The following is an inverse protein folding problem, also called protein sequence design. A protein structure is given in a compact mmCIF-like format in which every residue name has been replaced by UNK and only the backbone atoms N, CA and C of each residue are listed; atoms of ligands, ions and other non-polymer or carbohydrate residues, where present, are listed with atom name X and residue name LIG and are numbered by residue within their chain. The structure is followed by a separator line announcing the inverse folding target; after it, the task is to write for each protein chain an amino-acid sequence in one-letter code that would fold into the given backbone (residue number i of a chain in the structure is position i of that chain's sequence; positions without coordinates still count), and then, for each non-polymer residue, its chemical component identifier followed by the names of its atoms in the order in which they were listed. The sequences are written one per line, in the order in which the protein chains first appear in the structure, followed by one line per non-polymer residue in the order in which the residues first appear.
data_IF_639074612441
#
_entry.id   IF_639074612441
#
_cell.length_a   1.000
_cell.length_b   1.000
_cell.length_c   1.000
_cell.angle_alpha   90.00
_cell.angle_beta   90.00
_cell.angle_gamma   90.00
#
_symmetry.space_group_name_H-M   'P 1'
#
loop_
_entity.id
_entity.type
_entity.pdbx_description
1 polymer ?
#
# COMPACT_ATOMS: atom_id res chain seq x y z
N UNK A 1 -9.49 10.42 -15.86
CA UNK A 1 -9.64 11.81 -16.68
C UNK A 1 -10.80 12.09 -16.62
N UNK A 2 -11.33 13.42 -16.77
CA UNK A 2 -12.37 13.98 -16.94
C UNK A 2 -13.35 13.80 -17.78
N UNK A 3 -14.59 12.80 -18.22
CA UNK A 3 -15.68 13.42 -19.13
C UNK A 3 -15.68 14.49 -20.43
N UNK A 4 -15.40 15.75 -19.57
CA UNK A 4 -14.99 16.81 -20.42
C UNK A 4 -13.93 17.11 -21.15
N UNK A 5 -12.65 16.57 -20.45
CA UNK A 5 -12.01 15.83 -21.22
C UNK A 5 -11.80 15.13 -22.10
N UNK A 6 -12.49 13.60 -22.07
CA UNK A 6 -12.61 13.03 -23.27
C UNK A 6 -13.44 13.33 -24.21
N UNK A 7 -14.78 14.07 -24.03
CA UNK A 7 -15.26 15.45 -24.96
C UNK A 7 -14.37 16.03 -26.19
N UNK A 8 -13.62 17.11 -25.44
CA UNK A 8 -12.68 17.57 -26.10
C UNK A 8 -11.75 16.90 -26.73
N UNK A 9 -11.12 15.93 -26.71
CA UNK A 9 -10.58 15.55 -27.13
C UNK A 9 -11.21 14.75 -28.52
N UNK A 10 -12.09 14.19 -28.53
CA UNK A 10 -13.17 13.41 -30.03
C UNK A 10 -13.16 14.68 -30.34
N UNK A 11 -13.87 16.00 -29.94
CA UNK A 11 -13.63 17.47 -30.96
C UNK A 11 -12.39 17.99 -31.18
N UNK A 12 -11.34 17.84 -30.90
CA UNK A 12 -10.39 17.65 -31.76
C UNK A 12 -9.40 16.57 -32.94
N UNK A 13 -10.55 15.60 -32.68
CA UNK A 13 -10.10 14.25 -34.05
C UNK A 13 -9.87 12.82 -33.19
N UNK A 14 -9.13 12.37 -32.26
CA UNK A 14 -9.03 11.93 -31.64
C UNK A 14 -10.27 11.07 -31.56
N UNK A 15 -10.30 9.57 -31.95
CA UNK A 15 -11.68 9.21 -32.23
C UNK A 15 -11.74 7.81 -31.30
N UNK A 16 -10.43 7.64 -30.71
CA UNK A 16 -10.27 6.57 -29.28
C UNK A 16 -9.99 7.23 -27.83
N UNK A 17 -10.95 8.36 -27.21
CA UNK A 17 -10.24 9.17 -26.55
C UNK A 17 -11.69 8.24 -25.22
N UNK A 18 -10.88 7.70 -24.28
CA UNK A 18 -11.89 7.01 -23.37
C UNK A 18 -11.68 8.00 -21.57
N UNK A 19 -12.32 7.82 -21.17
CA UNK A 19 -13.04 7.87 -19.55
C UNK A 19 -12.71 6.78 -18.94
N UNK A 20 -11.37 7.28 -17.81
CA UNK A 20 -11.34 5.59 -16.55
C UNK A 20 -11.94 6.58 -15.80
N UNK A 21 -13.04 5.93 -15.61
CA UNK A 21 -13.99 6.04 -14.49
C UNK A 21 -13.38 6.16 -13.02
N UNK A 22 -12.55 5.23 -12.50
CA UNK A 22 -12.10 5.05 -11.26
C UNK A 22 -10.86 6.10 -11.08
N UNK A 23 -10.38 6.65 -11.86
CA UNK A 23 -9.44 8.24 -11.86
C UNK A 23 -7.59 7.67 -11.65
N UNK A 24 -6.94 8.07 -11.23
CA UNK A 24 -5.48 8.24 -11.54
C UNK A 24 -4.58 6.99 -10.59
N UNK A 25 -5.72 7.50 -9.32
CA UNK A 25 -5.26 6.46 -8.27
C UNK A 25 -5.10 4.99 -8.59
N UNK A 26 -6.00 4.86 -8.84
CA UNK A 26 -6.66 3.05 -8.89
C UNK A 26 -5.85 2.69 -10.16
N UNK A 27 -5.43 3.46 -11.57
CA UNK A 27 -4.72 3.26 -12.70
C UNK A 27 -3.31 2.97 -12.06
N UNK A 28 -2.56 3.91 -10.95
CA UNK A 28 -1.80 3.59 -10.16
C UNK A 28 -1.51 2.34 -9.71
N UNK A 29 -2.62 1.92 -9.07
CA UNK A 29 -2.96 0.78 -8.11
C UNK A 29 -3.03 -1.03 -8.83
N UNK A 30 -3.29 -0.35 -10.06
CA UNK A 30 -3.26 -1.60 -11.27
C UNK A 30 -1.76 -1.86 -12.15
N UNK A 31 -0.85 -0.94 -11.22
CA UNK A 31 0.92 -0.46 -12.26
C UNK A 31 0.25 -0.15 -13.74
N UNK A 32 -0.44 0.25 -14.11
CA UNK A 32 -0.40 0.73 -15.42
C UNK A 32 0.59 1.85 -16.38
N UNK A 33 1.19 1.79 -16.94
CA UNK A 33 1.86 2.92 -17.63
C UNK A 33 1.19 4.34 -17.29
N UNK A 34 2.26 4.61 -17.04
CA UNK A 34 2.18 6.88 -16.64
C UNK A 34 3.63 7.25 -18.15
N UNK A 35 2.67 9.17 -18.19
CA UNK A 35 3.69 9.73 -18.90
C UNK A 35 3.94 11.26 -18.53
N UNK A 36 4.81 11.67 -19.32
CA UNK A 36 4.77 13.19 -18.15
C UNK A 36 6.00 13.64 -17.15
N UNK A 37 6.23 14.49 -16.44
CA UNK A 37 7.04 14.45 -15.44
C UNK A 37 7.08 13.93 -14.11
N UNK A 38 5.68 13.47 -14.08
CA UNK A 38 5.72 12.84 -12.45
C UNK A 38 5.90 11.35 -13.07
N UNK A 39 6.28 10.94 -13.87
CA UNK A 39 6.51 9.55 -14.48
C UNK A 39 7.95 9.08 -13.70
N UNK A 40 9.11 9.91 -13.85
CA UNK A 40 9.82 10.02 -13.21
C UNK A 40 10.22 10.36 -11.67
N UNK A 41 8.86 10.52 -11.02
CA UNK A 41 8.95 10.43 -9.57
C UNK A 41 8.63 9.40 -8.95
N UNK A 42 9.67 8.73 -8.01
CA UNK A 42 9.31 7.31 -7.47
C UNK A 42 8.28 7.37 -6.88
N UNK A 43 7.21 6.22 -6.39
CA UNK A 43 6.07 6.62 -5.62
C UNK A 43 6.36 5.65 -4.76
N UNK A 44 4.93 5.90 -3.68
CA UNK A 44 5.25 4.60 -2.65
C UNK A 44 4.60 2.92 -3.70
N UNK A 45 3.74 3.79 -4.46
CA UNK A 45 3.39 2.33 -5.02
C UNK A 45 4.23 1.73 -5.65
N UNK A 46 5.38 2.37 -6.22
CA UNK A 46 6.68 1.48 -6.80
C UNK A 46 7.11 0.82 -5.64
N UNK A 47 7.67 1.04 -4.36
CA UNK A 47 8.36 0.65 -3.73
C UNK A 47 7.50 -0.35 -2.68
N UNK A 48 5.95 -0.38 -2.73
CA UNK A 48 5.57 -1.43 -1.97
C UNK A 48 5.53 -2.90 -1.93
N UNK A 49 5.97 -3.49 -0.92
CA UNK A 49 5.81 -4.78 -1.20
C UNK A 49 4.90 -5.76 -0.94
N UNK A 50 4.99 -6.13 -2.52
CA UNK A 50 3.00 -6.99 -2.06
C UNK A 50 3.01 -7.93 -1.22
N UNK A 51 4.51 -8.47 -0.72
CA UNK A 51 4.63 -9.99 -0.62
C UNK A 51 4.22 -10.22 1.19
N UNK A 52 3.54 -8.94 1.75
CA UNK A 52 3.41 -8.74 2.77
C UNK A 52 2.42 -10.05 3.47
N UNK A 53 2.53 -10.50 4.54
CA UNK A 53 2.00 -11.86 5.08
C UNK A 53 0.46 -11.23 5.42
N UNK A 54 -0.43 -11.61 5.21
CA UNK A 54 -2.19 -11.28 5.16
C UNK A 54 -2.52 -12.51 6.50
N UNK A 55 -3.57 -11.79 7.18
CA UNK A 55 -4.14 -12.88 7.87
C UNK A 55 -6.24 -12.37 7.69
N UNK A 56 -6.71 -13.48 8.06
CA UNK A 56 -8.51 -12.97 8.68
C UNK A 56 -8.48 -12.26 10.25
N UNK A 57 -9.60 -11.76 10.07
CA UNK A 57 -9.57 -12.11 11.71
C UNK A 57 -9.38 -12.44 12.58
N UNK A 58 -10.36 -13.60 12.10
CA UNK A 58 -10.71 -14.56 12.88
C UNK A 58 -9.55 -15.89 13.52
N UNK A 59 -8.46 -16.06 12.41
CA UNK A 59 -7.44 -16.44 12.47
C UNK A 59 -6.68 -16.72 13.73
N UNK A 60 -6.06 -17.95 14.73
CA UNK A 60 -5.39 -17.55 15.91
C UNK A 60 -3.87 -17.08 16.01
N UNK A 61 -3.37 -16.48 16.61
CA UNK A 61 -2.03 -15.57 16.62
C UNK A 61 -0.83 -16.77 16.29
N UNK A 62 -1.04 -17.93 17.08
CA UNK A 62 -0.25 -18.74 16.91
C UNK A 62 0.14 -19.29 15.01
N UNK A 63 -0.90 -19.68 14.67
CA UNK A 63 -1.11 -19.82 13.31
C UNK A 63 -0.06 -18.89 12.45
N UNK A 64 -0.62 -17.74 12.25
CA UNK A 64 -0.39 -16.35 12.04
C UNK A 64 1.44 -15.93 12.19
N UNK A 65 1.62 -16.34 13.29
CA UNK A 65 3.28 -16.32 13.47
C UNK A 65 4.04 -17.21 13.25
N UNK A 66 3.49 -18.93 12.75
CA UNK A 66 4.46 -19.74 11.92
C UNK A 66 4.42 -19.57 10.42
N UNK A 67 3.52 -18.67 10.00
CA UNK A 67 3.57 -18.47 8.75
C UNK A 67 4.20 -16.95 8.39
N UNK A 68 4.43 -16.01 9.50
CA UNK A 68 5.09 -14.87 9.08
C UNK A 68 6.74 -15.16 9.49
N UNK A 69 6.90 -15.94 9.97
CA UNK A 69 8.27 -16.91 10.59
C UNK A 69 8.81 -17.17 9.13
N UNK A 70 8.37 -18.00 8.56
CA UNK A 70 8.55 -18.54 7.23
C UNK A 70 8.97 -17.58 6.09
N UNK A 71 8.10 -16.68 5.99
CA UNK A 71 8.10 -15.44 4.96
C UNK A 71 9.61 -14.40 5.26
N UNK A 72 10.12 -14.69 6.03
CA UNK A 72 11.15 -13.71 7.14
C UNK A 72 10.76 -12.00 7.19
N UNK A 73 8.91 -12.07 7.26
CA UNK A 73 8.48 -10.94 7.79
C UNK A 73 8.37 -11.04 9.32
N UNK A 74 8.20 -9.52 9.94
CA UNK A 74 8.07 -9.14 11.33
C UNK A 74 6.90 -9.03 11.43
N UNK A 75 6.21 -8.56 10.59
CA UNK A 75 4.26 -8.50 10.79
C UNK A 75 3.50 -8.94 10.17
N UNK A 76 2.16 -8.94 10.41
CA UNK A 76 0.95 -9.47 9.37
C UNK A 76 0.19 -8.15 9.08
N UNK A 77 -0.49 -8.30 8.18
CA UNK A 77 -1.49 -7.17 7.76
C UNK A 77 -3.41 -8.27 8.52
N UNK A 78 -3.95 -8.00 9.04
CA UNK A 78 -5.65 -8.44 8.94
C UNK A 78 -6.11 -6.80 7.79
N UNK A 79 -6.61 -8.36 6.98
CA UNK A 79 -7.71 -7.94 6.27
C UNK A 79 -8.83 -8.94 5.96
N UNK A 80 -10.50 -8.23 5.85
CA UNK A 80 -11.23 -8.95 5.29
C UNK A 80 -11.18 -9.55 4.14
N UNK A 81 -12.38 -10.31 3.55
CA UNK A 81 -12.40 -10.91 2.44
C UNK A 81 -12.20 -10.08 1.01
N UNK A 82 -12.55 -9.23 1.27
CA UNK A 82 -12.10 -7.89 -0.10
C UNK A 82 -10.88 -7.63 0.09
N UNK A 83 -9.90 -8.02 0.84
CA UNK A 83 -8.24 -7.55 1.39
C UNK A 83 -8.70 -6.05 1.88
N UNK A 84 -9.56 -5.41 2.44
CA UNK A 84 -9.50 -4.28 3.00
C UNK A 84 -9.16 -4.39 4.15
N UNK A 85 -8.04 -3.18 4.30
CA UNK A 85 -7.31 -3.30 5.96
C UNK A 85 -7.77 -3.29 7.21
N UNK A 86 -7.56 -3.89 7.95
CA UNK A 86 -8.57 -3.70 9.24
C UNK A 86 -7.40 -3.50 10.72
N UNK A 87 -6.47 -3.66 10.52
CA UNK A 87 -5.60 -3.86 11.62
C UNK A 87 -4.28 -4.79 11.02
N UNK A 88 -3.04 -4.10 12.35
CA UNK A 88 -1.72 -4.53 11.74
C UNK A 88 -1.20 -5.23 13.33
N UNK A 89 -0.56 -6.72 12.99
CA UNK A 89 -0.03 -7.28 13.55
C UNK A 89 1.76 -6.89 13.50
N UNK A 90 2.29 -6.32 14.54
CA UNK A 90 3.83 -6.60 14.20
C UNK A 90 4.15 -7.72 15.39
N UNK A 91 5.75 -7.48 15.52
CA UNK A 91 6.21 -8.32 16.17
C UNK A 91 6.31 -9.22 17.72
N UNK A 92 5.81 -7.98 18.62
CA UNK A 92 5.20 -7.78 19.53
C UNK A 92 3.95 -8.61 19.96
N UNK A 93 3.03 -8.01 19.07
CA UNK A 93 1.15 -8.57 18.71
C UNK A 93 1.82 -10.31 18.79
N UNK A 94 2.16 -10.48 18.02
CA UNK A 94 2.73 -11.98 17.15
C UNK A 94 3.24 -13.22 17.98
N UNK A 95 3.62 -12.30 19.54
CA UNK A 95 4.55 -12.95 20.31
C UNK A 95 3.80 -13.26 21.55
N UNK A 96 2.30 -12.49 22.00
CA UNK A 96 0.95 -12.77 22.54
C UNK A 96 0.78 -14.17 22.64
N UNK A 97 -0.63 -14.22 23.47
CA UNK A 97 -1.01 -15.36 23.37
C UNK A 97 -1.66 -16.11 22.53
N UNK A 98 -1.27 -16.70 21.86
CA UNK A 98 -1.39 -17.82 20.50
C UNK A 98 -2.65 -18.27 20.17
N UNK A 99 -3.87 -18.51 21.27
CA UNK A 99 -4.89 -18.56 20.97
C UNK A 99 -5.61 -17.27 21.04
N UNK A 100 -5.23 -16.31 21.23
CA UNK A 100 -5.95 -15.08 21.14
C UNK A 100 -6.29 -15.16 19.15
N UNK A 101 -7.49 -14.46 18.88
CA UNK A 101 -7.84 -13.87 17.24
C UNK A 101 -7.18 -12.97 16.37
N UNK A 102 -6.48 -12.70 15.74
CA UNK A 102 -5.48 -11.89 14.78
C UNK A 102 -6.37 -10.60 15.34
N UNK A 103 -7.83 -10.15 15.09
CA UNK A 103 -8.64 -9.09 15.71
C UNK A 103 -8.34 -8.71 16.83
N UNK A 104 -8.29 -9.66 17.90
CA UNK A 104 -7.97 -9.07 19.28
C UNK A 104 -6.82 -8.58 19.52
N UNK A 105 -5.65 -8.91 19.46
CA UNK A 105 -4.71 -9.00 19.12
C UNK A 105 -3.82 -7.55 18.16
N UNK A 106 -4.65 -7.32 17.19
CA UNK A 106 -3.70 -6.44 16.10
C UNK A 106 -4.20 -4.68 17.02
N UNK A 107 -3.74 -4.26 16.46
CA UNK A 107 -3.27 -2.78 16.39
C UNK A 107 -4.73 -2.28 15.45
N UNK A 108 -5.89 -1.65 15.69
CA UNK A 108 -7.16 -1.36 14.57
C UNK A 108 -6.74 -0.07 13.99
N UNK A 109 -7.11 0.32 12.39
CA UNK A 109 -6.73 1.18 11.99
C UNK A 109 -5.33 1.82 11.72
N UNK A 110 -4.31 0.97 11.18
CA UNK A 110 -3.07 1.52 11.35
C UNK A 110 -3.00 2.45 10.05
N UNK A 111 -1.79 3.69 9.82
CA UNK A 111 -1.66 4.90 8.85
C UNK A 111 -1.80 3.92 7.82
N UNK A 112 -2.46 4.37 6.30
CA UNK A 112 -2.28 3.95 5.23
C UNK A 112 -1.98 5.12 4.54
N UNK A 113 -1.69 4.98 3.04
CA UNK A 113 -1.25 6.02 2.36
C UNK A 113 -1.48 5.31 0.67
N UNK A 114 -1.69 6.01 -0.22
CA UNK A 114 -2.16 6.03 -1.60
C UNK A 114 -0.64 5.50 -2.45
N UNK A 115 -0.42 5.00 -3.46
CA UNK A 115 0.25 4.19 -4.12
C UNK A 115 1.02 6.12 -5.05
N UNK A 116 0.39 6.57 -5.26
CA UNK A 116 0.27 8.11 -6.27
C UNK A 116 1.68 8.61 -5.49
N UNK A 117 1.44 8.93 -3.99
CA UNK A 117 2.42 9.31 -3.02
C UNK A 117 4.08 9.20 -3.35
N UNK A 118 4.25 10.07 -3.61
CA UNK A 118 6.09 10.86 -3.56
C UNK A 118 6.83 10.03 -2.67
N UNK A 119 7.55 8.88 -2.73
CA UNK A 119 8.12 8.00 -1.86
C UNK A 119 9.68 8.99 -1.07
N UNK A 120 9.85 9.68 -1.55
CA UNK A 120 10.80 11.10 -0.78
C UNK A 120 10.03 11.41 0.17
N UNK A 121 8.60 12.31 0.27
CA UNK A 121 7.97 13.11 0.98
C UNK A 121 7.71 11.98 1.97
N UNK A 122 6.83 10.28 1.57
CA UNK A 122 6.70 9.73 2.50
C UNK A 122 7.91 9.82 3.42
N UNK A 123 9.34 9.20 2.88
CA UNK A 123 10.30 8.57 3.99
C UNK A 123 10.63 9.72 4.77
N UNK A 124 10.47 10.94 4.49
CA UNK A 124 10.85 12.14 5.65
C UNK A 124 9.62 12.62 6.56
N UNK A 125 8.25 12.36 5.64
CA UNK A 125 7.86 12.19 7.07
C UNK A 125 7.17 10.72 7.57
N UNK A 126 7.67 9.47 7.27
CA UNK A 126 8.24 8.69 8.71
C UNK A 126 8.99 8.97 9.34
N UNK A 127 9.96 9.57 8.83
CA UNK A 127 11.03 9.94 9.86
C UNK A 127 10.82 10.71 10.90
N UNK A 128 9.95 12.13 10.44
CA UNK A 128 9.57 12.97 11.27
C UNK A 128 8.58 12.09 12.43
N UNK A 129 7.80 10.93 12.34
CA UNK A 129 7.44 10.37 12.75
C UNK A 129 7.56 9.29 14.07
N UNK A 130 8.91 8.72 13.73
CA UNK A 130 9.68 7.85 14.09
C UNK A 130 9.28 6.38 13.51
N UNK A 131 8.47 6.45 12.57
CA UNK A 131 7.69 5.13 12.07
C UNK A 131 8.37 4.60 11.03
N UNK A 132 8.51 3.45 11.33
CA UNK A 132 9.70 2.22 10.16
C UNK A 132 9.05 1.70 8.99
N UNK A 133 7.76 2.26 8.66
CA UNK A 133 6.73 1.81 7.60
C UNK A 133 5.10 2.02 7.20
N UNK A 134 4.66 1.92 6.28
CA UNK A 134 3.88 2.16 6.23
C UNK A 134 2.48 1.63 5.12
N UNK A 135 1.48 1.34 4.82
CA UNK A 135 0.43 0.42 4.64
C UNK A 135 0.18 1.48 3.44
N UNK A 136 0.52 0.64 1.71
CA UNK A 136 -0.31 1.16 1.11
C UNK A 136 -1.37 0.87 0.55
N UNK A 137 -2.62 1.44 0.39
CA UNK A 137 -3.94 1.34 -0.23
C UNK A 137 -4.83 1.62 -1.46
N UNK A 138 -5.73 0.96 -2.31
CA UNK A 138 -6.22 1.58 -2.99
C UNK A 138 -7.09 2.87 -2.62
N UNK A 139 -7.76 3.41 -3.14
CA UNK A 139 -8.75 4.10 -2.36
C UNK A 139 -10.28 3.80 -1.62
N UNK A 140 -10.54 2.47 -1.73
CA UNK A 140 -11.30 1.69 -1.26
C UNK A 140 -11.02 1.14 -0.29
N UNK A 141 -9.10 1.15 0.27
CA UNK A 141 -8.89 0.98 1.52
C UNK A 141 -8.53 -0.52 0.93
N UNK A 142 -8.57 -1.17 0.17
CA UNK A 142 -7.82 -2.81 -0.24
C UNK A 142 -6.08 -2.82 -0.63
N UNK A 143 -5.56 -3.13 0.18
CA UNK A 143 -3.97 -3.75 0.23
C UNK A 143 -3.10 -3.95 -1.29
N UNK A 144 -2.62 -3.04 -0.84
CA UNK A 144 -1.23 -3.14 -2.37
C UNK A 144 -0.20 -4.13 -1.81
N UNK A 145 0.34 -3.14 -0.73
CA UNK A 145 1.76 -3.49 -0.09
C UNK A 145 2.24 -2.63 1.27
N UNK A 146 3.15 -3.04 1.66
CA UNK A 146 4.12 -2.45 2.58
C UNK A 146 5.28 -2.07 2.08
N UNK A 147 5.52 -0.54 2.67
CA UNK A 147 6.18 -0.14 2.32
C UNK A 147 7.63 0.37 3.60
N UNK A 148 9.07 -0.48 3.24
CA UNK A 148 9.67 0.41 4.67
C UNK A 148 9.83 1.65 3.85
N UNK A 149 10.33 2.55 5.19
CA UNK A 149 11.35 3.89 5.06
C UNK A 149 12.72 3.38 4.57
N UNK A 150 12.99 3.10 5.24
CA UNK A 150 14.55 2.42 4.47
C UNK A 150 14.80 2.14 2.91
N UNK A 151 13.95 1.71 2.54
CA UNK A 151 13.72 1.21 1.40
C UNK A 151 14.06 2.85 0.58
N UNK A 152 12.52 3.71 0.71
CA UNK A 152 12.31 4.64 0.29
C UNK A 152 14.17 5.64 0.14
N UNK A 153 14.26 5.60 1.65
CA UNK A 153 15.16 6.35 1.32
C UNK A 153 16.77 6.19 0.63
N UNK A 154 17.00 4.71 0.68
CA UNK A 154 17.79 4.66 -0.56
C UNK A 154 17.97 4.69 -1.34
N UNK A 155 16.50 4.49 -2.24
CA UNK A 155 16.45 4.90 -3.85
C UNK A 155 16.26 6.39 -3.58
N UNK A 156 16.12 7.28 -3.18
CA UNK A 156 16.60 8.48 -3.05
C UNK A 156 17.71 9.18 -2.79
N UNK A 157 18.05 8.17 -2.03
CA UNK A 157 20.39 8.46 -2.58
C UNK A 157 20.62 8.01 -3.58
N UNK A 158 20.08 6.61 -4.31
CA UNK A 158 20.42 6.79 -5.76
C UNK A 158 20.76 7.72 -6.78
N UNK A 159 19.42 8.48 -6.51
CA UNK A 159 18.83 9.27 -7.68
C UNK A 159 19.57 10.82 -7.65
N UNK A 160 19.88 11.08 -6.18
CA UNK A 160 20.63 12.41 -5.69
C UNK A 160 22.00 12.04 -6.45
#
# INVERSE_FOLDING_TARGET
MSPRAAWRLEGLGFSKAHDYAPGKVDWFAAGLPMEGGLASVSTVGDMARGDVPTCAPREKVGEVRGRVRRTGWDRCVVVNEERVVLGLLCEKDLTSDSEATAEGAMRPGPTTVRPDTSAEKMAERLRKRGTASVLVTTPDGELIGLMYRKDAERVTAEQA
#
